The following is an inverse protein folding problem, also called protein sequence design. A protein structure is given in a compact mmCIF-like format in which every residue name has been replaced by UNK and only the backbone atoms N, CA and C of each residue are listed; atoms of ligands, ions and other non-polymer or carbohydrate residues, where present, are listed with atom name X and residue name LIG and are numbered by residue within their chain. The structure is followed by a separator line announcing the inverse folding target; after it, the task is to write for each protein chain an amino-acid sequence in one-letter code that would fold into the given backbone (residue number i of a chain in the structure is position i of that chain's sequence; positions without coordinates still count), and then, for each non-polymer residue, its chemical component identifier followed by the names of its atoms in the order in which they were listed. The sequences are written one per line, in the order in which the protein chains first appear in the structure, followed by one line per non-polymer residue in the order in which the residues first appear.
data_IF_645891667706
#
_entry.id   IF_645891667706
#
_cell.length_a   1.000
_cell.length_b   1.000
_cell.length_c   1.000
_cell.angle_alpha   90.00
_cell.angle_beta   90.00
_cell.angle_gamma   90.00
#
_symmetry.space_group_name_H-M   'P 1'
#
loop_
_entity.id
_entity.type
_entity.pdbx_description
1 polymer ?
#
# COMPACT_ATOMS: atom_id res chain seq x y z
N UNK A 1 10.10 -21.88 24.84
CA UNK A 1 10.98 -22.30 23.94
C UNK A 1 10.83 -22.02 22.67
N UNK A 2 11.38 -21.23 22.08
CA UNK A 2 11.46 -19.99 20.94
C UNK A 2 12.12 -21.25 19.75
N UNK A 3 11.55 -21.69 18.92
CA UNK A 3 11.50 -21.98 17.71
C UNK A 3 11.11 -21.01 16.76
N UNK A 4 12.23 -20.24 15.90
CA UNK A 4 12.53 -19.92 14.98
C UNK A 4 13.18 -20.45 13.56
N UNK A 5 12.25 -20.84 12.64
CA UNK A 5 12.64 -21.52 11.12
C UNK A 5 13.08 -19.90 10.96
N UNK A 6 14.36 -19.84 10.27
CA UNK A 6 15.32 -19.34 9.14
C UNK A 6 15.02 -19.87 8.14
N UNK A 7 14.77 -18.97 6.72
CA UNK A 7 14.33 -19.51 5.67
C UNK A 7 16.09 -19.09 5.06
N UNK A 8 16.78 -20.00 4.36
CA UNK A 8 17.91 -19.56 3.94
C UNK A 8 17.60 -19.19 2.28
N UNK A 9 18.10 -18.25 2.11
CA UNK A 9 17.68 -17.94 0.55
C UNK A 9 18.59 -18.28 -0.35
N UNK A 10 18.85 -19.25 -1.05
CA UNK A 10 19.57 -19.89 -2.09
C UNK A 10 19.60 -18.83 -3.88
N UNK A 11 20.61 -18.13 -3.95
CA UNK A 11 20.90 -17.51 -5.35
C UNK A 11 20.97 -18.20 -6.05
N UNK A 12 20.18 -18.25 -7.30
CA UNK A 12 20.13 -19.27 -8.47
C UNK A 12 21.19 -18.21 -9.59
N UNK A 13 22.01 -17.41 -9.88
CA UNK A 13 22.63 -17.32 -11.40
C UNK A 13 22.15 -18.31 -12.46
N UNK A 14 21.73 -17.53 -13.71
CA UNK A 14 21.68 -18.23 -14.41
C UNK A 14 22.86 -17.63 -15.93
N UNK A 15 23.88 -18.09 -15.38
CA UNK A 15 24.56 -17.98 -16.76
C UNK A 15 23.84 -19.16 -18.10
N UNK A 16 24.38 -18.68 -19.21
CA UNK A 16 23.84 -18.95 -20.61
C UNK A 16 24.26 -20.11 -21.08
N UNK A 17 23.28 -21.18 -21.34
CA UNK A 17 23.25 -21.94 -22.41
C UNK A 17 22.65 -23.75 -21.63
N UNK A 18 21.66 -24.20 -22.82
CA UNK A 18 20.99 -25.67 -21.93
C UNK A 18 19.80 -25.43 -21.34
N UNK A 19 18.66 -26.39 -20.95
CA UNK A 19 17.34 -26.36 -20.95
C UNK A 19 17.98 -27.49 -19.36
N UNK A 20 17.33 -27.22 -18.51
CA UNK A 20 17.36 -28.08 -17.96
C UNK A 20 15.98 -29.06 -17.43
N UNK A 21 15.44 -30.30 -17.31
CA UNK A 21 14.56 -30.91 -17.35
C UNK A 21 14.13 -30.84 -16.25
N UNK A 22 12.75 -30.92 -15.96
CA UNK A 22 12.20 -31.01 -14.15
C UNK A 22 12.53 -32.07 -14.13
N UNK A 23 12.97 -32.11 -12.33
CA UNK A 23 13.34 -33.34 -11.59
C UNK A 23 12.44 -32.91 -10.81
N UNK A 24 11.46 -32.99 -10.16
CA UNK A 24 11.05 -32.84 -8.74
C UNK A 24 11.77 -33.98 -7.33
N UNK A 25 12.31 -33.80 -6.74
CA UNK A 25 13.17 -34.43 -5.16
C UNK A 25 12.09 -34.15 -4.22
N UNK A 26 10.85 -35.30 -4.44
CA UNK A 26 9.69 -35.20 -2.95
C UNK A 26 10.87 -36.20 -1.94
N UNK A 27 10.72 -34.72 -0.99
CA UNK A 27 11.34 -35.42 0.53
C UNK A 27 10.24 -35.66 1.48
N UNK A 28 10.24 -37.36 1.72
CA UNK A 28 9.13 -37.96 2.66
C UNK A 28 10.07 -37.34 3.77
N UNK A 29 8.85 -37.45 4.83
CA UNK A 29 9.40 -37.33 6.73
C UNK A 29 8.34 -38.35 6.90
N UNK A 30 9.12 -39.40 7.42
CA UNK A 30 8.13 -40.65 8.52
C UNK A 30 8.24 -40.35 9.56
N UNK A 31 6.73 -40.61 10.78
CA UNK A 31 6.43 -40.29 12.08
C UNK A 31 5.27 -40.96 12.52
N UNK A 32 4.73 -42.39 12.71
CA UNK A 32 4.27 -42.80 13.88
C UNK A 32 2.21 -42.33 13.77
N UNK A 33 1.75 -43.66 13.13
CA UNK A 33 0.46 -43.52 13.03
C UNK A 33 -0.27 -44.19 14.67
N UNK A 34 -1.29 -43.25 15.20
CA UNK A 34 -1.97 -43.90 16.04
C UNK A 34 -3.73 -43.95 15.26
N UNK A 35 -4.53 -45.15 15.18
CA UNK A 35 -5.69 -45.80 15.22
C UNK A 35 -6.75 -45.09 16.20
N UNK A 36 -7.62 -43.49 15.57
CA UNK A 36 -8.89 -43.92 16.12
C UNK A 36 -9.96 -43.25 14.79
N UNK A 37 -10.76 -45.05 14.74
CA UNK A 37 -11.73 -45.34 13.98
C UNK A 37 -13.29 -44.81 14.92
N UNK A 38 -13.58 -43.63 13.96
CA UNK A 38 -14.60 -43.05 14.38
C UNK A 38 -15.14 -43.02 13.15
N UNK A 39 -16.48 -43.95 12.66
CA UNK A 39 -17.02 -43.88 12.05
C UNK A 39 -18.13 -42.71 11.91
N UNK A 40 -18.25 -41.95 11.16
CA UNK A 40 -19.86 -40.84 11.04
C UNK A 40 -19.95 -40.57 9.36
N UNK A 41 -20.81 -40.32 9.10
CA UNK A 41 -21.17 -40.69 7.75
C UNK A 41 -21.09 -39.77 6.49
N UNK A 42 -20.92 -40.50 5.78
CA UNK A 42 -20.76 -39.67 4.79
C UNK A 42 -22.12 -38.48 4.60
N UNK A 43 -21.33 -37.21 4.89
CA UNK A 43 -21.88 -35.96 4.36
C UNK A 43 -20.40 -34.98 4.06
N UNK A 44 -20.65 -35.07 2.43
CA UNK A 44 -19.83 -33.89 1.77
C UNK A 44 -18.94 -32.79 2.41
N UNK A 45 -18.52 -32.91 3.44
CA UNK A 45 -18.10 -31.07 3.50
C UNK A 45 -16.37 -31.36 3.90
N UNK A 46 -15.61 -30.94 2.70
CA UNK A 46 -14.45 -30.86 2.96
C UNK A 46 -14.12 -29.14 3.15
N UNK A 47 -13.34 -29.62 4.18
CA UNK A 47 -13.32 -28.28 4.73
C UNK A 47 -12.62 -26.95 4.13
N UNK A 48 -13.02 -25.61 4.13
CA UNK A 48 -12.38 -24.64 4.12
C UNK A 48 -11.50 -24.39 5.04
N UNK A 49 -9.98 -24.33 4.60
CA UNK A 49 -9.21 -23.70 5.09
C UNK A 49 -8.89 -22.47 4.72
N UNK A 50 -9.30 -21.43 5.65
CA UNK A 50 -9.60 -19.83 5.98
C UNK A 50 -8.56 -19.30 5.35
N UNK A 51 -7.96 -19.53 4.18
CA UNK A 51 -6.53 -18.65 3.55
C UNK A 51 -7.17 -17.91 2.99
N UNK A 52 -7.73 -16.84 3.69
CA UNK A 52 -8.19 -15.57 3.71
C UNK A 52 -6.97 -14.61 2.67
N UNK A 53 -6.94 -14.71 1.15
CA UNK A 53 -6.20 -13.46 1.17
C UNK A 53 -4.96 -13.66 0.23
N UNK A 54 -4.75 -15.22 -0.09
CA UNK A 54 -3.62 -15.56 -0.95
C UNK A 54 -3.78 -15.44 -2.73
N UNK A 55 -5.29 -16.28 -2.38
CA UNK A 55 -5.72 -16.55 -3.55
C UNK A 55 -6.10 -15.45 -4.92
N UNK A 56 -6.46 -14.58 -4.58
CA UNK A 56 -6.50 -13.09 -5.44
C UNK A 56 -5.47 -13.00 -6.12
N UNK A 57 -4.51 -12.81 -5.56
CA UNK A 57 -2.91 -12.43 -5.89
C UNK A 57 -2.17 -13.33 -6.63
N UNK A 58 -2.72 -14.92 -6.34
CA UNK A 58 -1.65 -16.19 -6.74
C UNK A 58 -2.55 -16.29 -8.62
N UNK A 59 -3.94 -15.97 -8.68
CA UNK A 59 -4.52 -16.07 -10.02
C UNK A 59 -3.75 -14.94 -10.91
N UNK A 60 -3.29 -13.64 -10.14
CA UNK A 60 -2.51 -12.99 -11.18
C UNK A 60 -1.21 -13.04 -10.83
N UNK A 61 -0.39 -14.02 -10.53
CA UNK A 61 1.30 -14.68 -10.07
C UNK A 61 1.55 -15.17 -11.43
N UNK A 62 0.81 -16.26 -11.97
CA UNK A 62 0.65 -17.39 -12.91
C UNK A 62 0.10 -16.78 -14.28
N UNK A 63 -0.47 -16.09 -14.89
CA UNK A 63 -0.28 -15.73 -16.16
C UNK A 63 0.39 -15.00 -16.89
N UNK A 64 1.05 -16.04 -17.21
CA UNK A 64 2.31 -14.92 -18.48
C UNK A 64 1.63 -15.04 -19.47
N UNK A 65 0.65 -15.02 -20.01
CA UNK A 65 -0.60 -14.42 -21.20
C UNK A 65 -0.67 -12.95 -20.84
N UNK A 66 -0.57 -12.30 -21.90
CA UNK A 66 -0.84 -10.98 -22.03
C UNK A 66 -2.13 -10.47 -21.76
N UNK A 67 -2.37 -9.48 -20.41
CA UNK A 67 -3.88 -9.22 -20.16
C UNK A 67 -4.32 -8.62 -21.26
N UNK A 68 -5.00 -8.57 -21.60
CA UNK A 68 -5.73 -7.95 -23.31
C UNK A 68 -5.41 -6.58 -23.15
N UNK A 69 -4.81 -5.95 -23.90
CA UNK A 69 -4.78 -4.49 -24.68
C UNK A 69 -5.87 -4.32 -24.75
N UNK A 70 -6.95 -3.07 -24.18
CA UNK A 70 -7.94 -2.70 -24.54
C UNK A 70 -7.17 -1.69 -24.95
N UNK A 71 -6.66 -1.27 -26.46
CA UNK A 71 -6.31 -0.46 -27.47
C UNK A 71 -6.05 -0.90 -28.55
N UNK A 72 -6.46 -0.06 -29.37
CA UNK A 72 -5.28 -0.80 -30.88
C UNK A 72 -4.21 0.09 -30.80
N UNK A 73 -3.15 -0.70 -32.01
CA UNK A 73 -1.87 -0.47 -31.89
C UNK A 73 -1.17 0.68 -31.67
N UNK A 74 0.02 0.86 -30.65
CA UNK A 74 0.52 2.17 -30.65
C UNK A 74 1.16 2.32 -29.46
N UNK A 75 0.53 1.79 -28.42
CA UNK A 75 1.13 2.19 -26.81
C UNK A 75 1.47 0.75 -26.10
N UNK A 76 2.20 0.61 -26.34
CA UNK A 76 3.24 -0.50 -25.68
C UNK A 76 3.39 -0.95 -24.21
N UNK A 77 2.87 0.31 -23.35
CA UNK A 77 2.18 -0.14 -22.28
C UNK A 77 1.16 -0.47 -21.41
N UNK A 78 0.97 -1.48 -20.75
CA UNK A 78 -0.06 -2.17 -20.26
C UNK A 78 -1.01 -1.25 -19.36
N UNK A 79 -1.98 -1.05 -19.75
CA UNK A 79 -3.02 0.41 -19.38
C UNK A 79 -3.67 0.27 -18.01
N UNK A 80 -3.18 -1.14 -17.77
CA UNK A 80 -3.67 -1.32 -16.31
C UNK A 80 -2.16 -1.37 -15.48
N UNK A 81 -1.11 -0.75 -15.85
CA UNK A 81 0.06 -0.94 -14.99
C UNK A 81 0.25 -0.43 -13.81
N UNK A 82 -0.49 0.49 -13.29
CA UNK A 82 -0.27 2.17 -12.88
C UNK A 82 -1.71 1.00 -11.73
N UNK A 83 -3.09 0.56 -12.15
CA UNK A 83 -3.57 0.02 -11.32
C UNK A 83 -2.94 -0.98 -10.19
N UNK A 84 -2.05 -1.79 -11.34
CA UNK A 84 -2.01 -3.41 -10.70
C UNK A 84 -0.60 -2.96 -9.64
N UNK A 85 0.01 -1.96 -10.14
CA UNK A 85 1.32 -1.26 -9.07
C UNK A 85 0.32 -0.97 -7.86
N UNK A 86 -0.26 -0.03 -8.01
CA UNK A 86 -1.17 0.81 -6.52
C UNK A 86 -1.55 -0.52 -5.79
N UNK A 87 -1.81 -1.43 -6.69
CA UNK A 87 -2.72 -2.49 -5.89
C UNK A 87 -1.42 -3.11 -4.79
N UNK A 88 -0.23 -3.91 -5.91
CA UNK A 88 0.75 -3.78 -5.41
C UNK A 88 1.47 -3.08 -3.71
N UNK A 89 1.48 -1.93 -4.30
CA UNK A 89 1.91 -0.78 -3.47
C UNK A 89 1.58 -1.09 -1.83
N UNK A 90 0.23 -1.38 -2.18
CA UNK A 90 -0.89 -1.06 -0.26
C UNK A 90 -0.67 -2.77 0.09
N UNK A 91 -0.61 -3.64 -0.82
CA UNK A 91 -0.34 -5.36 -0.62
C UNK A 91 0.39 -5.60 0.74
N UNK A 92 1.47 -5.13 0.87
CA UNK A 92 2.34 -5.29 1.57
C UNK A 92 3.20 -6.54 1.40
N UNK A 93 2.86 -6.99 0.31
CA UNK A 93 4.13 -8.36 -0.63
C UNK A 93 5.05 -7.78 -1.24
N UNK A 94 5.36 -8.85 -1.43
CA UNK A 94 6.68 -8.56 -2.96
C UNK A 94 6.48 -7.90 -3.60
N UNK A 95 7.19 -7.38 -4.03
CA UNK A 95 7.02 -6.68 -6.18
C UNK A 95 7.69 -7.30 -7.18
N UNK A 96 6.77 -8.01 -7.83
CA UNK A 96 7.84 -9.14 -8.74
C UNK A 96 7.60 -8.15 -10.22
N UNK A 97 8.66 -7.95 -11.04
CA UNK A 97 8.83 -7.07 -12.19
C UNK A 97 8.62 -8.26 -13.27
N UNK A 98 7.65 -8.53 -14.49
CA UNK A 98 7.93 -9.70 -15.31
C UNK A 98 7.30 -8.68 -16.57
N UNK A 99 7.59 -7.68 -16.86
CA UNK A 99 7.44 -7.25 -17.58
C UNK A 99 8.94 -7.44 -18.94
N UNK A 100 9.00 -7.52 -20.27
CA UNK A 100 9.62 -7.48 -21.06
C UNK A 100 11.35 -6.82 -21.36
N UNK A 101 12.10 -7.67 -21.01
CA UNK A 101 13.31 -6.56 -21.16
C UNK A 101 13.46 -5.63 -21.89
N UNK A 102 14.04 -4.37 -21.67
CA UNK A 102 13.62 -3.24 -22.56
C UNK A 102 12.27 -2.30 -22.57
N UNK A 103 11.33 -2.89 -21.67
CA UNK A 103 10.07 -2.58 -22.10
C UNK A 103 9.26 -2.18 -20.79
N UNK A 104 10.37 -1.01 -19.47
CA UNK A 104 9.62 -1.20 -18.37
C UNK A 104 9.24 0.27 -18.52
N UNK A 105 8.41 0.33 -17.90
CA UNK A 105 7.95 1.75 -17.31
C UNK A 105 9.13 2.31 -15.97
N UNK A 106 10.27 2.41 -16.46
CA UNK A 106 10.47 3.28 -14.97
C UNK A 106 9.83 4.43 -14.62
N UNK A 107 9.50 5.61 -14.77
CA UNK A 107 8.71 6.54 -14.46
C UNK A 107 7.66 5.77 -13.29
N UNK A 108 6.57 4.75 -13.17
CA UNK A 108 5.99 3.72 -12.54
C UNK A 108 6.65 3.12 -11.68
N UNK A 109 8.10 2.34 -12.31
CA UNK A 109 8.72 1.45 -11.10
C UNK A 109 9.51 2.56 -9.84
N UNK A 110 9.68 3.92 -9.71
CA UNK A 110 10.35 4.68 -9.85
C UNK A 110 9.32 4.76 -8.34
N UNK A 111 8.42 4.98 -8.58
CA UNK A 111 7.16 5.03 -7.74
C UNK A 111 7.11 3.67 -6.29
N UNK A 112 7.44 2.96 -7.11
CA UNK A 112 7.11 1.55 -5.95
C UNK A 112 8.77 1.74 -5.31
N UNK A 113 9.77 1.91 -5.89
CA UNK A 113 11.15 1.07 -5.63
C UNK A 113 12.32 2.48 -5.57
N UNK A 114 12.72 2.41 -4.21
CA UNK A 114 13.55 3.29 -3.95
C UNK A 114 14.79 3.17 -4.39
N UNK A 115 15.58 4.16 -5.00
CA UNK A 115 17.04 4.18 -5.35
C UNK A 115 18.09 2.62 -4.75
N UNK A 116 18.11 2.60 -3.66
CA UNK A 116 18.76 1.32 -3.16
C UNK A 116 17.97 -0.15 -3.38
N UNK A 117 16.86 -0.21 -4.50
CA UNK A 117 16.27 -1.72 -4.56
C UNK A 117 15.41 -1.78 -3.78
N UNK A 118 15.33 -1.27 -2.38
CA UNK A 118 14.15 -1.58 -2.00
C UNK A 118 12.92 -0.66 -1.40
N UNK A 119 11.85 -1.58 -0.95
CA UNK A 119 10.18 -1.00 -1.28
C UNK A 119 10.03 -0.58 0.00
N UNK A 120 9.23 0.33 0.02
CA UNK A 120 8.26 0.59 1.19
C UNK A 120 7.42 0.44 1.10
N UNK A 121 7.09 -1.35 2.16
CA UNK A 121 6.18 -1.70 2.34
C UNK A 121 5.12 -1.37 3.54
N UNK A 122 3.68 -1.80 3.20
CA UNK A 122 2.84 -1.47 4.69
C UNK A 122 3.30 -2.93 5.49
N UNK A 123 3.02 -2.69 6.86
CA UNK A 123 3.13 -3.63 8.52
C UNK A 123 2.36 -4.55 8.05
N UNK A 124 1.33 -4.84 7.37
CA UNK A 124 0.67 -6.15 6.93
C UNK A 124 -0.29 -6.60 5.67
N UNK A 125 -0.91 -7.58 5.45
CA UNK A 125 -1.85 -7.51 4.29
C UNK A 125 -3.02 -6.73 4.40
N UNK A 126 -3.10 -6.26 2.65
CA UNK A 126 -4.16 -5.82 2.09
C UNK A 126 -5.76 -6.59 3.06
N UNK A 127 -6.25 -6.14 3.72
CA UNK A 127 -7.71 -6.33 3.66
C UNK A 127 -8.71 -5.67 3.29
N UNK A 128 -10.13 -6.36 2.37
CA UNK A 128 -11.13 -5.48 2.30
C UNK A 128 -11.77 -4.74 3.34
N UNK A 129 -12.12 -3.46 3.04
CA UNK A 129 -12.82 -2.83 4.15
C UNK A 129 -14.37 -3.60 4.39
N UNK A 130 -14.81 -3.06 5.46
CA UNK A 130 -16.16 -4.20 5.71
C UNK A 130 -17.42 -4.14 4.99
N UNK A 131 -17.37 -2.92 4.58
CA UNK A 131 -19.04 -2.31 3.63
C UNK A 131 -18.44 -2.46 2.41
N UNK A 132 -17.38 -3.27 1.87
CA UNK A 132 -17.47 -4.30 0.36
C UNK A 132 -16.97 -5.72 0.69
N UNK A 133 -16.81 -6.05 2.11
CA UNK A 133 -16.29 -7.39 2.22
C UNK A 133 -17.26 -8.62 1.53
N UNK A 134 -18.59 -8.28 1.47
CA UNK A 134 -19.40 -9.42 0.98
C UNK A 134 -20.64 -8.90 -0.70
N UNK A 135 -19.63 -7.64 -0.94
CA UNK A 135 -20.32 -7.15 -2.30
C UNK A 135 -19.53 -7.70 -3.58
N UNK A 136 -19.74 -7.66 -5.01
CA UNK A 136 -19.09 -7.76 -5.92
C UNK A 136 -18.57 -6.75 -6.67
N UNK A 137 -17.34 -6.75 -6.60
CA UNK A 137 -16.78 -4.98 -6.77
C UNK A 137 -16.19 -5.28 -8.45
N UNK A 138 -16.78 -6.72 -9.14
CA UNK A 138 -16.64 -6.44 -10.40
C UNK A 138 -17.68 -6.50 -11.65
N UNK A 139 -18.96 -6.88 -10.90
CA UNK A 139 -20.24 -7.05 -11.73
C UNK A 139 -21.38 -6.63 -11.20
N UNK A 140 -21.38 -6.02 -10.44
CA UNK A 140 -22.36 -5.37 -10.19
C UNK A 140 -22.98 -3.93 -10.47
N UNK A 141 -22.06 -3.30 -10.76
CA UNK A 141 -21.83 -1.92 -11.53
C UNK A 141 -21.82 -0.72 -10.74
N UNK A 142 -22.39 -0.98 -8.99
CA UNK A 142 -22.04 -0.18 -8.03
C UNK A 142 -21.05 -0.18 -7.21
N UNK A 143 -20.31 -1.42 -7.05
CA UNK A 143 -19.42 -1.68 -5.56
C UNK A 143 -17.89 -1.34 -5.91
N UNK A 144 -17.73 -0.27 -5.00
CA UNK A 144 -15.95 -0.34 -5.50
C UNK A 144 -14.64 -1.12 -4.40
N UNK A 145 -13.99 -1.88 -5.33
CA UNK A 145 -13.18 -2.53 -4.01
C UNK A 145 -12.37 -1.46 -3.34
N UNK A 146 -12.72 -1.49 -1.43
CA UNK A 146 -11.86 -0.86 -1.01
C UNK A 146 -10.96 -1.92 -0.41
N UNK A 147 -9.96 -1.64 0.00
CA UNK A 147 -8.66 -2.20 0.59
C UNK A 147 -8.16 -1.52 1.89
N UNK A 148 -7.89 -1.90 2.82
CA UNK A 148 -6.76 -1.20 3.45
C UNK A 148 -5.38 -1.71 4.69
N UNK A 149 -4.76 -0.88 4.91
CA UNK A 149 -3.37 -1.62 5.06
C UNK A 149 -2.62 -0.19 6.34
N UNK A 150 -1.90 -0.92 6.77
CA UNK A 150 -1.31 0.35 7.84
C UNK A 150 0.29 0.43 7.30
N UNK A 151 0.83 1.58 7.50
CA UNK A 151 2.23 1.71 7.76
C UNK A 151 2.48 2.08 9.39
N UNK A 152 3.60 2.46 9.42
CA UNK A 152 3.76 2.54 10.50
C UNK A 152 3.49 3.70 11.83
N UNK A 153 2.94 4.50 11.08
CA UNK A 153 2.57 6.06 11.96
C UNK A 153 1.05 6.41 10.82
N UNK A 154 0.86 5.69 9.81
CA UNK A 154 -0.28 6.15 8.98
C UNK A 154 -1.06 4.66 8.41
N UNK A 155 -2.30 5.40 8.39
CA UNK A 155 -3.38 4.38 7.26
C UNK A 155 -3.11 4.41 5.71
N UNK A 156 -3.47 3.38 5.44
CA UNK A 156 -3.41 3.68 3.84
C UNK A 156 -4.76 2.79 3.61
N UNK A 157 -5.63 3.54 2.47
CA UNK A 157 -6.89 3.16 2.08
C UNK A 157 -6.86 3.44 0.17
N UNK A 158 -6.66 2.15 0.07
CA UNK A 158 -6.75 2.47 -0.98
C UNK A 158 -8.42 1.42 -1.93
N UNK A 159 -9.10 2.52 -2.89
CA UNK A 159 -10.34 2.61 -3.70
C UNK A 159 -10.05 2.40 -5.42
N UNK A 160 -10.23 1.15 -5.93
CA UNK A 160 -10.44 0.50 -6.57
C UNK A 160 -11.79 0.01 -7.75
N UNK A 161 -11.86 0.84 -8.62
CA UNK A 161 -12.81 0.52 -9.79
C UNK A 161 -12.35 -0.55 -10.36
N UNK A 162 -12.65 -1.57 -9.95
CA UNK A 162 -12.62 -3.17 -10.77
C UNK A 162 -14.11 -3.92 -11.58
N UNK A 163 -14.69 -2.51 -11.98
CA UNK A 163 -16.28 -3.02 -12.71
C UNK A 163 -15.75 -3.38 -14.05
N UNK A 164 -16.45 -4.49 -14.63
CA UNK A 164 -16.09 -5.21 -15.88
C UNK A 164 -14.62 -6.11 -15.64
N UNK A 165 -14.19 -6.07 -14.76
CA UNK A 165 -12.74 -6.93 -14.89
C UNK A 165 -13.15 -8.33 -14.43
N UNK A 166 -13.14 -9.32 -14.83
CA UNK A 166 -12.89 -10.51 -14.48
C UNK A 166 -11.85 -11.66 -15.24
N UNK A 167 -11.77 -13.22 -14.30
CA UNK A 167 -11.52 -14.20 -14.53
C UNK A 167 -12.50 -14.80 -14.91
N UNK A 168 -12.26 -15.32 -16.16
CA UNK A 168 -13.15 -16.86 -16.81
C UNK A 168 -12.80 -17.95 -16.37
N UNK A 169 -12.91 -18.39 -15.89
CA UNK A 169 -12.51 -20.15 -15.34
C UNK A 169 -12.40 -21.02 -16.23
N UNK A 170 -13.53 -20.48 -17.82
CA UNK A 170 -13.80 -21.72 -18.69
C UNK A 170 -12.60 -21.63 -19.72
N UNK A 171 -12.42 -20.00 -20.26
CA UNK A 171 -11.87 -19.07 -21.25
C UNK A 171 -10.48 -19.05 -20.91
N UNK A 172 -10.28 -19.54 -19.40
CA UNK A 172 -8.91 -19.54 -18.58
C UNK A 172 -7.90 -18.25 -19.08
N UNK A 173 -9.44 -17.10 -18.86
CA UNK A 173 -8.17 -15.79 -19.72
C UNK A 173 -8.83 -14.59 -18.75
N UNK A 174 -8.51 -13.60 -18.33
CA UNK A 174 -8.94 -12.26 -18.45
C UNK A 174 -10.09 -12.22 -18.95
N UNK A 175 -11.14 -11.59 -19.03
CA UNK A 175 -12.37 -11.55 -19.67
C UNK A 175 -13.18 -9.99 -19.20
N UNK A 176 -13.17 -9.15 -20.02
CA UNK A 176 -13.88 -7.56 -20.04
C UNK A 176 -15.48 -7.58 -20.27
N UNK A 177 -15.71 -8.12 -19.27
CA UNK A 177 -17.53 -7.26 -19.13
C UNK A 177 -17.85 -5.91 -19.47
N UNK A 178 -17.52 -5.48 -20.31
CA UNK A 178 -17.87 -4.04 -20.90
C UNK A 178 -19.46 -3.66 -20.44
N UNK A 179 -20.10 -4.37 -19.91
CA UNK A 179 -21.22 -3.75 -19.58
C UNK A 179 -21.67 -2.71 -18.45
N UNK A 180 -20.67 -3.48 -17.03
CA UNK A 180 -20.61 -3.20 -16.46
C UNK A 180 -19.55 -2.16 -16.16
N UNK A 181 -18.72 -1.60 -16.57
CA UNK A 181 -17.84 -0.42 -16.81
C UNK A 181 -18.29 0.59 -17.04
N UNK A 182 -18.70 0.95 -15.23
CA UNK A 182 -19.41 2.33 -15.18
C UNK A 182 -18.57 2.97 -14.23
N UNK A 183 -18.24 4.37 -14.01
CA UNK A 183 -18.33 5.12 -13.06
C UNK A 183 -18.56 4.67 -11.53
N UNK A 184 -17.89 4.32 -10.83
CA UNK A 184 -18.40 4.11 -9.57
C UNK A 184 -17.93 5.25 -8.48
N UNK A 185 -18.83 5.77 -7.57
CA UNK A 185 -18.73 6.33 -6.54
C UNK A 185 -19.01 5.68 -4.97
N UNK A 186 -18.42 6.09 -4.32
CA UNK A 186 -18.39 5.56 -2.77
C UNK A 186 -17.97 6.29 -1.80
N UNK A 187 -18.03 6.44 -0.44
CA UNK A 187 -17.73 6.62 0.56
C UNK A 187 -16.91 6.33 1.28
N UNK A 188 -15.48 7.09 1.79
CA UNK A 188 -14.16 6.37 2.05
C UNK A 188 -14.51 7.01 3.33
N UNK A 189 -13.96 6.35 4.04
CA UNK A 189 -14.32 6.95 6.15
C UNK A 189 -13.15 6.63 6.46
N UNK A 190 -12.28 7.02 7.38
CA UNK A 190 -11.23 6.80 8.30
C UNK A 190 -11.22 5.28 9.43
N UNK A 191 -12.50 5.16 9.48
CA UNK A 191 -13.04 3.83 10.09
C UNK A 191 -13.37 2.87 9.22
N UNK A 192 -13.04 3.24 7.99
CA UNK A 192 -12.58 1.52 6.95
C UNK A 192 -11.02 0.92 7.06
N UNK A 193 -10.60 1.61 7.65
CA UNK A 193 -9.24 1.05 8.22
C UNK A 193 -9.02 0.29 9.79
N UNK A 194 -8.81 -0.91 9.63
CA UNK A 194 -8.61 -1.46 10.99
C UNK A 194 -7.60 -1.08 12.14
N UNK A 195 -7.23 0.20 12.74
CA UNK A 195 -6.44 0.76 13.08
C UNK A 195 -5.67 -0.21 14.10
N UNK A 196 -6.28 -0.79 15.05
CA UNK A 196 -6.02 -1.86 16.10
C UNK A 196 -5.49 -3.46 15.47
N UNK A 197 -5.33 -3.40 14.13
CA UNK A 197 -4.66 -4.67 13.77
C UNK A 197 -3.29 -4.49 13.38
N UNK A 198 -3.47 -5.92 13.46
CA UNK A 198 -1.13 -6.53 13.35
C UNK A 198 -0.47 -6.23 14.77
N UNK A 199 0.44 -6.12 14.88
CA UNK A 199 1.99 -6.22 15.85
C UNK A 199 1.93 -4.72 16.61
N UNK A 200 1.39 -4.13 15.66
CA UNK A 200 2.01 -2.75 16.35
C UNK A 200 0.61 -2.00 15.71
N UNK A 201 -0.32 -2.14 16.88
CA UNK A 201 -1.57 -1.14 16.22
C UNK A 201 -1.24 0.78 16.46
N UNK A 202 -1.94 1.30 15.58
CA UNK A 202 -1.74 2.87 15.73
C UNK A 202 -3.10 2.98 16.54
N UNK A 203 -2.65 4.19 17.91
CA UNK A 203 -3.58 4.49 18.88
C UNK A 203 -4.45 5.97 18.27
N UNK A 204 -5.49 5.61 18.02
CA UNK A 204 -6.41 7.15 17.36
C UNK A 204 -7.25 7.50 18.43
N UNK A 205 -7.02 6.50 19.71
CA UNK A 205 -8.08 7.57 20.79
C UNK A 205 -7.59 8.60 21.23
N UNK A 206 -8.90 9.54 21.10
CA UNK A 206 -8.75 11.29 21.46
C UNK A 206 -8.51 12.04 20.03
N UNK A 207 -8.17 10.51 19.02
CA UNK A 207 -7.84 12.04 17.42
C UNK A 207 -9.31 12.34 16.81
N UNK A 208 -8.96 13.53 16.65
CA UNK A 208 -10.30 14.57 16.54
C UNK A 208 -10.53 14.79 14.94
N UNK A 209 -9.15 14.55 14.27
CA UNK A 209 -9.23 14.88 12.81
C UNK A 209 -7.94 14.08 12.46
N UNK A 210 -8.60 13.17 10.94
CA UNK A 210 -7.48 12.84 10.22
C UNK A 210 -7.04 13.65 8.74
N UNK A 211 -5.52 13.88 8.93
CA UNK A 211 -5.34 14.57 7.48
C UNK A 211 -5.56 13.35 6.31
N UNK A 212 -6.73 13.26 5.23
CA UNK A 212 -6.37 12.15 4.25
C UNK A 212 -5.68 13.09 2.77
N UNK A 213 -4.77 12.48 2.58
CA UNK A 213 -3.87 12.71 1.16
C UNK A 213 -4.25 11.55 0.28
N UNK A 214 -4.91 12.52 -0.38
CA UNK A 214 -5.22 11.56 -2.48
C UNK A 214 -4.00 11.25 -3.47
N UNK A 215 -3.79 10.11 -3.28
CA UNK A 215 -2.22 10.32 -4.42
C UNK A 215 -2.25 10.45 -5.66
N UNK A 216 -3.60 10.20 -6.28
CA UNK A 216 -3.49 10.54 -7.29
C UNK A 216 -4.27 12.19 -7.85
N UNK A 217 -5.30 12.41 -7.11
CA UNK A 217 -5.56 13.66 -7.18
C UNK A 217 -4.76 14.71 -6.35
N UNK A 218 -3.62 14.62 -5.82
CA UNK A 218 -2.84 15.10 -5.26
C UNK A 218 -3.21 16.47 -4.28
N UNK A 219 -3.91 15.60 -3.40
CA UNK A 219 -4.90 16.98 -2.86
C UNK A 219 -5.20 16.10 -1.12
N UNK A 220 -5.16 17.00 -0.77
CA UNK A 220 -5.22 16.83 1.25
C UNK A 220 -6.51 17.33 1.51
N UNK A 221 -7.77 16.63 2.29
CA UNK A 221 -9.16 16.42 2.96
C UNK A 221 -8.61 16.30 4.80
N UNK A 222 -9.30 17.35 5.18
CA UNK A 222 -9.73 16.85 6.69
C UNK A 222 -10.69 16.32 6.54
N UNK A 223 -10.64 15.34 7.62
CA UNK A 223 -12.24 14.38 7.97
C UNK A 223 -11.79 14.28 9.28
N UNK A 224 -13.33 14.24 10.07
CA UNK A 224 -13.69 13.88 10.97
C UNK A 224 -13.58 12.71 11.22
N UNK A 225 -13.40 11.68 12.17
CA UNK A 225 -13.35 9.90 12.43
C UNK A 225 -14.28 9.27 12.25
N UNK A 226 -16.02 10.21 11.68
CA UNK A 226 -16.73 9.40 11.38
C UNK A 226 -17.86 10.02 10.52
N UNK A 227 -16.75 10.79 9.42
CA UNK A 227 -17.43 11.86 8.16
C UNK A 227 -16.96 11.14 7.37
N UNK A 228 -17.80 10.96 6.12
CA UNK A 228 -17.91 9.99 4.75
C UNK A 228 -16.89 11.21 4.04
N UNK A 229 -16.03 10.92 3.41
CA UNK A 229 -15.61 11.63 2.11
C UNK A 229 -16.10 10.42 0.44
N UNK A 230 -16.45 11.33 -0.43
CA UNK A 230 -16.92 10.94 -1.14
C UNK A 230 -16.03 10.66 -2.45
N UNK A 231 -15.61 9.16 -3.02
CA UNK A 231 -14.77 8.72 -4.10
C UNK A 231 -15.32 8.56 -5.51
N UNK A 232 -15.16 9.23 -6.50
CA UNK A 232 -15.73 8.58 -7.41
C UNK A 232 -14.78 8.82 -8.83
N UNK A 233 -14.90 7.21 -9.40
CA UNK A 233 -13.44 6.83 -10.33
C UNK A 233 -14.13 6.16 -11.64
N UNK A 234 -13.07 6.53 -12.62
CA UNK A 234 -13.64 5.61 -13.81
C UNK A 234 -12.95 4.69 -13.34
N UNK A 235 -13.98 3.32 -14.69
CA UNK A 235 -13.39 2.24 -14.84
C UNK A 235 -11.72 1.75 -14.94
N UNK A 236 -11.41 1.32 -14.14
CA UNK A 236 -9.92 0.39 -14.04
C UNK A 236 -8.91 1.60 -13.05
N UNK A 237 -9.39 2.77 -13.31
CA UNK A 237 -9.31 3.40 -11.90
C UNK A 237 -8.91 3.36 -10.94
N UNK A 238 -8.25 4.12 -9.79
CA UNK A 238 -7.79 3.67 -8.63
C UNK A 238 -7.76 5.25 -8.03
N UNK A 239 -7.45 5.39 -6.74
CA UNK A 239 -7.02 6.36 -5.89
C UNK A 239 -5.69 5.94 -4.02
N UNK A 240 -5.30 6.16 -3.96
CA UNK A 240 -4.78 5.38 -2.74
C UNK A 240 -4.69 6.77 -2.34
N UNK A 241 -5.35 7.10 -0.89
CA UNK A 241 -5.16 7.47 0.18
C UNK A 241 -4.39 7.36 1.25
N UNK A 242 -3.33 8.24 1.76
CA UNK A 242 -2.79 8.12 2.95
C UNK A 242 -3.81 8.88 4.43
N UNK A 243 -4.23 8.30 5.06
CA UNK A 243 -4.95 8.64 6.50
C UNK A 243 -4.10 9.09 7.66
N UNK A 244 -3.43 9.96 7.79
CA UNK A 244 -2.68 10.32 8.78
C UNK A 244 -3.86 10.66 9.93
N UNK A 245 -3.40 10.47 11.66
CA UNK A 245 -3.80 10.96 12.67
C UNK A 245 -3.38 12.62 12.70
N UNK A 246 -4.44 13.35 12.88
CA UNK A 246 -3.96 14.65 13.18
C UNK A 246 -3.39 14.93 15.03
N UNK A 247 -2.48 15.15 15.65
CA UNK A 247 -1.71 15.24 16.95
C UNK A 247 -1.61 17.03 16.94
N UNK A 248 -1.99 17.29 18.21
CA UNK A 248 -1.64 18.62 18.68
C UNK A 248 -0.19 19.14 19.25
N UNK A 249 0.19 19.65 18.60
CA UNK A 249 1.82 20.40 19.61
C UNK A 249 1.21 20.64 20.74
N UNK A 250 1.99 20.40 22.23
CA UNK A 250 1.53 20.86 23.07
C UNK A 250 2.54 22.35 23.19
N UNK A 251 1.43 23.32 24.41
CA UNK A 251 2.00 24.17 24.27
C UNK A 251 1.68 25.02 23.43
N UNK A 252 0.72 24.78 21.88
CA UNK A 252 0.53 26.02 20.96
C UNK A 252 -0.98 25.29 20.34
N UNK A 253 -1.12 26.11 19.46
CA UNK A 253 -2.52 25.70 18.80
C UNK A 253 -2.40 25.07 17.51
N UNK A 254 -0.68 24.12 17.06
CA UNK A 254 -0.42 23.74 16.09
C UNK A 254 -0.79 22.38 15.69
N UNK A 255 -1.87 22.25 14.79
CA UNK A 255 -2.04 20.78 14.28
C UNK A 255 -1.21 20.07 13.52
N UNK A 256 -0.79 19.05 13.48
CA UNK A 256 0.57 18.31 12.51
C UNK A 256 0.04 16.86 12.37
N UNK A 257 0.12 16.63 10.72
CA UNK A 257 0.10 14.80 10.70
C UNK A 257 1.25 14.81 9.74
N UNK A 258 1.87 13.23 10.04
CA UNK A 258 2.61 12.68 8.99
C UNK A 258 1.93 12.91 7.34
N UNK A 259 2.08 12.85 6.30
CA UNK A 259 1.88 12.43 5.17
C UNK A 259 3.05 11.14 4.49
N UNK A 260 4.01 11.55 4.45
CA UNK A 260 5.27 11.18 3.96
C UNK A 260 5.88 11.87 1.95
N UNK A 261 6.55 10.61 1.56
CA UNK A 261 7.00 10.61 0.33
C UNK A 261 6.02 10.20 -0.92
N UNK A 262 5.32 12.02 -0.85
CA UNK A 262 4.12 11.63 -2.22
C UNK A 262 4.45 11.14 -3.65
N UNK A 263 6.18 10.96 -4.45
CA UNK A 263 6.49 10.54 -4.94
C UNK A 263 6.15 8.79 -4.91
N UNK A 264 6.24 8.18 -4.33
CA UNK A 264 5.64 6.98 -4.23
C UNK A 264 4.27 6.57 -3.88
N UNK A 265 3.81 5.17 -4.39
CA UNK A 265 2.33 4.74 -4.33
C UNK A 265 1.80 4.59 -2.86
N UNK A 266 3.08 4.35 -2.12
CA UNK A 266 3.18 4.25 -0.52
C UNK A 266 3.99 5.23 0.18
N UNK A 267 3.53 6.73 -0.02
CA UNK A 267 3.53 7.52 0.63
C UNK A 267 4.30 7.50 1.97
N UNK A 268 2.59 7.01 2.77
CA UNK A 268 3.42 6.74 4.58
C UNK A 268 4.62 5.40 4.92
N UNK A 269 4.96 4.55 3.89
CA UNK A 269 5.49 3.91 3.95
C UNK A 269 6.64 3.97 4.29
N UNK A 270 6.98 5.53 3.94
CA UNK A 270 8.75 6.14 3.79
C UNK A 270 8.86 6.37 5.64
N UNK A 271 8.05 6.84 6.17
CA UNK A 271 8.36 7.35 7.89
C UNK A 271 8.67 6.47 8.59
N UNK A 272 10.01 6.31 8.90
CA UNK A 272 10.47 5.71 10.06
C UNK A 272 10.19 5.52 11.63
N UNK A 273 10.36 7.26 11.78
CA UNK A 273 9.98 7.74 13.10
C UNK A 273 9.06 8.60 13.28
N UNK A 274 8.87 8.96 14.22
CA UNK A 274 8.12 10.06 14.29
C UNK A 274 8.17 11.06 15.94
N UNK A 275 8.57 11.58 16.07
CA UNK A 275 8.69 12.74 17.42
C UNK A 275 7.97 13.94 17.51
N UNK A 276 7.29 14.47 18.78
CA UNK A 276 6.66 15.75 18.69
C UNK A 276 7.95 16.45 20.19
N UNK A 277 8.29 17.06 20.15
CA UNK A 277 9.60 17.12 20.90
C UNK A 277 8.75 18.88 21.35
N UNK A 278 8.41 18.88 22.60
CA UNK A 278 7.42 20.15 23.14
C UNK A 278 8.18 20.37 24.18
N UNK A 279 9.42 20.89 24.31
CA UNK A 279 10.20 21.31 25.31
C UNK A 279 10.29 22.73 25.71
N UNK A 280 9.78 22.92 26.97
CA UNK A 280 9.24 24.51 27.67
C UNK A 280 10.55 25.40 27.15
N UNK A 281 11.77 24.91 26.97
CA UNK A 281 13.13 25.94 27.22
C UNK A 281 13.50 26.30 25.40
N UNK A 282 12.69 25.52 23.79
CA UNK A 282 13.08 25.60 22.92
C UNK A 282 11.73 25.66 21.84
N UNK A 283 12.22 26.22 20.68
CA UNK A 283 11.28 26.48 20.07
C UNK A 283 10.24 24.69 19.55
N UNK A 284 8.97 24.60 19.59
CA UNK A 284 8.48 23.36 18.99
C UNK A 284 8.84 23.04 18.25
N UNK A 285 9.21 21.32 17.83
CA UNK A 285 9.50 20.55 16.47
C UNK A 285 8.98 19.38 16.57
N UNK A 286 9.27 19.34 15.11
CA UNK A 286 8.27 17.90 14.98
C UNK A 286 9.48 17.26 13.54
N UNK A 287 10.05 16.18 14.44
CA UNK A 287 10.83 15.39 13.69
C UNK A 287 10.27 14.06 13.52
N UNK A 288 11.15 13.99 11.40
CA UNK A 288 10.03 12.50 11.13
C UNK A 288 11.50 11.94 10.84
N UNK A 289 11.73 10.73 10.85
CA UNK A 289 13.00 9.84 10.16
C UNK A 289 12.10 9.30 8.60
N UNK A 290 12.76 10.00 7.80
CA UNK A 290 12.56 9.54 6.52
C UNK A 290 13.40 8.38 5.43
N UNK A 291 12.87 7.61 5.08
CA UNK A 291 13.46 6.50 4.21
C UNK A 291 12.81 6.84 2.84
N UNK A 292 14.27 7.33 1.97
CA UNK A 292 13.81 7.38 0.54
C UNK A 292 14.13 8.53 -0.28
N UNK A 293 14.01 9.07 -1.03
CA UNK A 293 14.20 10.30 -1.79
C UNK A 293 13.17 11.24 -1.99
N UNK A 294 12.67 12.19 -2.61
CA UNK A 294 11.56 12.99 -3.33
C UNK A 294 11.05 13.88 -2.30
N UNK A 295 9.79 14.29 -3.10
CA UNK A 295 9.02 15.23 -2.57
C UNK A 295 8.15 15.02 -0.90
N UNK A 296 8.70 15.55 0.05
CA UNK A 296 8.24 15.15 1.28
C UNK A 296 6.52 16.29 1.66
N UNK A 297 5.50 15.28 1.94
CA UNK A 297 4.58 16.42 2.23
C UNK A 297 4.01 16.02 4.14
N UNK A 298 3.92 16.85 4.48
CA UNK A 298 3.02 17.09 6.10
C UNK A 298 1.92 18.16 6.12
N UNK A 299 1.11 17.59 6.93
CA UNK A 299 -0.02 18.15 6.52
C UNK A 299 0.29 19.09 8.38
N UNK A 300 0.11 20.64 7.94
CA UNK A 300 0.22 21.78 9.34
C UNK A 300 -0.57 22.53 9.16
N UNK A 301 -1.30 22.81 10.38
CA UNK A 301 -2.21 24.06 10.45
C UNK A 301 -1.82 25.36 10.51
N UNK A 302 -0.75 25.58 10.81
CA UNK A 302 0.10 26.47 10.95
C UNK A 302 1.52 27.00 9.93
N UNK A 303 1.82 28.03 9.06
CA UNK A 303 3.51 27.46 8.42
C UNK A 303 4.67 27.55 9.30
N UNK A 304 5.41 26.43 9.81
CA UNK A 304 7.02 26.38 10.08
C UNK A 304 7.30 27.55 9.79
N UNK A 305 8.58 27.28 11.23
CA UNK A 305 9.42 29.11 10.74
C UNK A 305 10.39 28.52 10.22
N UNK A 306 11.31 27.18 10.19
CA UNK A 306 12.11 26.74 9.38
C UNK A 306 12.19 24.78 9.57
N UNK A 307 12.63 24.64 8.21
CA UNK A 307 12.23 23.20 8.23
C UNK A 307 14.13 22.94 8.19
N UNK A 308 14.53 21.56 8.95
CA UNK A 308 15.73 20.85 8.62
C UNK A 308 15.88 19.26 8.16
N UNK A 309 16.66 19.62 7.67
CA UNK A 309 17.53 17.81 6.86
C UNK A 309 18.91 17.53 7.40
N UNK A 310 18.77 16.57 8.47
CA UNK A 310 20.02 15.96 8.87
C UNK A 310 20.86 17.24 9.79
N UNK A 311 19.90 17.99 10.84
CA UNK A 311 20.58 19.84 10.77
C UNK A 311 20.53 20.47 10.31
N UNK A 312 20.62 20.48 8.90
CA UNK A 312 20.65 21.68 8.09
C UNK A 312 19.84 22.50 7.58
N UNK A 313 19.46 23.65 7.69
CA UNK A 313 18.22 24.57 7.28
C UNK A 313 18.13 24.41 6.18
N UNK A 314 16.70 23.90 5.07
CA UNK A 314 16.31 23.42 3.58
C UNK A 314 15.40 24.63 3.41
N UNK A 315 15.20 24.87 1.95
CA UNK A 315 14.18 25.55 1.48
C UNK A 315 12.46 25.09 1.52
N UNK A 316 11.41 25.31 1.95
CA UNK A 316 10.58 24.55 2.07
C UNK A 316 9.28 25.30 1.81
N UNK A 317 8.27 24.61 1.14
CA UNK A 317 7.22 25.76 0.26
C UNK A 317 6.21 25.08 1.73
N UNK A 318 5.24 26.66 1.73
CA UNK A 318 4.04 26.27 2.65
C UNK A 318 2.33 26.34 1.98
N UNK A 319 1.85 26.10 1.51
CA UNK A 319 0.58 25.93 0.78
C UNK A 319 -0.41 24.68 0.96
N UNK A 320 -2.08 25.21 1.32
CA UNK A 320 -2.89 24.63 1.60
C UNK A 320 -2.63 23.46 2.65
N UNK A 321 -2.36 24.60 3.42
CA UNK A 321 -1.69 23.57 4.97
C UNK A 321 -0.98 22.23 4.97
N UNK A 322 0.13 22.76 3.73
CA UNK A 322 1.09 21.04 3.22
C UNK A 322 2.29 22.46 3.22
N UNK A 323 3.06 21.61 3.85
CA UNK A 323 4.22 21.89 4.05
C UNK A 323 5.10 21.06 3.16
N UNK A 324 5.74 21.32 1.61
CA UNK A 324 6.34 20.52 0.86
C UNK A 324 7.78 21.07 0.81
N UNK A 325 8.81 19.56 1.33
CA UNK A 325 10.08 19.53 1.22
C UNK A 325 10.68 18.40 0.36
N UNK A 326 12.39 19.19 -0.58
CA UNK A 326 12.86 18.04 -1.19
C UNK A 326 13.85 17.27 -0.42
N UNK A 327 13.48 15.74 0.21
CA UNK A 327 13.83 15.18 0.58
C UNK A 327 15.11 14.26 -0.48
N UNK A 328 16.90 14.92 -0.30
CA UNK A 328 18.02 14.20 -0.97
C UNK A 328 17.96 12.64 -0.59
N UNK A 329 18.50 11.95 -1.27
CA UNK A 329 18.99 10.93 -1.27
C UNK A 329 20.42 10.67 -0.33
N UNK A 330 20.12 10.06 1.06
CA UNK A 330 20.75 10.10 2.01
C UNK A 330 22.21 9.57 2.30
N UNK A 331 23.13 10.13 2.22
CA UNK A 331 24.73 10.21 1.72
C UNK A 331 25.58 9.00 2.41
N UNK A 332 24.84 8.84 3.88
CA UNK A 332 25.59 7.61 4.80
C UNK A 332 24.71 7.13 5.81
N UNK A 333 23.54 7.08 5.67
CA UNK A 333 22.54 6.87 6.16
C UNK A 333 21.53 6.33 5.13
N UNK A 334 20.42 5.46 6.14
CA UNK A 334 19.44 4.62 5.28
C UNK A 334 18.28 5.29 5.57
N UNK A 335 17.99 6.45 6.25
CA UNK A 335 17.52 7.52 6.23
C UNK A 335 17.72 9.04 6.56
N UNK A 336 16.97 9.45 6.19
CA UNK A 336 16.87 11.71 6.38
C UNK A 336 16.29 12.11 7.82
N UNK A 337 16.78 12.99 8.86
CA UNK A 337 15.56 12.70 9.62
C UNK A 337 15.17 14.49 9.02
N UNK A 338 13.96 14.68 8.65
CA UNK A 338 13.30 16.09 8.53
C UNK A 338 12.79 16.92 9.85
N UNK A 339 12.87 17.69 10.42
CA UNK A 339 12.58 18.52 11.45
C UNK A 339 11.85 20.11 11.12
N UNK A 340 10.54 19.85 11.37
CA UNK A 340 9.79 21.20 11.61
C UNK A 340 9.49 22.02 12.47
N UNK A 341 10.45 23.17 12.79
CA UNK A 341 10.29 24.40 13.54
C UNK A 341 9.23 25.12 14.08
N UNK A 342 8.11 25.26 15.02
CA UNK A 342 7.20 26.16 15.14
C UNK A 342 7.41 26.81 16.25
#
# INVERSE_FOLDING_TARGET
MVYSLAWSTATISCSSESRPSLSAVLGTISGALIHLVIQMAHFGCRGVTWCTVPTIAYGWATSSTQIGICSNESNLLNPCAAFHAAARAISGGPIYISDTVGKHNFELLKTLVLPDGSILRCEHYALPSRDCLFEDPLHDGKTMLKIWNLNKYTGVLGAFNCQGGGWCRETRRNQCASQYSHVVTSLANPKDIEWKSGKKPISIEGVQVFALYYHQAKKLVLSKPSENVEISLEPFNFELITVSPVTFLAGTSVQFAPIGLVNMLNTGGAIQSLAFNDHIEASNSVQIGVKGTGEMRVFSSENPIACKIDDKVVPFEYKEFMVVIQVPWPSSSNSSMVEYIF
#
